data_IF_912676762163
#
_entry.id   IF_912676762163
#
_cell.length_a   1.000
_cell.length_b   1.000
_cell.length_c   1.000
_cell.angle_alpha   90.00
_cell.angle_beta   90.00
_cell.angle_gamma   90.00
#
_symmetry.space_group_name_H-M   'P 1'
#
loop_
_entity.id
_entity.type
_entity.pdbx_description
1 polymer ?
#
# COMPACT_ATOMS: atom_id res chain seq x y z
N UNK A 1 54.00 -7.73 10.04
CA UNK A 1 53.28 -7.00 10.40
C UNK A 1 52.14 -6.89 9.71
N UNK A 2 50.80 -6.93 10.11
CA UNK A 2 49.76 -7.14 9.72
C UNK A 2 49.00 -5.60 9.42
N UNK A 3 48.13 -5.20 8.61
CA UNK A 3 47.21 -4.26 8.01
C UNK A 3 46.05 -4.94 8.36
N UNK A 4 45.37 -4.33 9.34
CA UNK A 4 43.67 -4.01 9.67
C UNK A 4 43.32 -3.66 9.15
N UNK A 5 42.55 -4.14 8.08
CA UNK A 5 41.71 -3.50 7.14
C UNK A 5 40.52 -2.49 8.19
N UNK A 6 40.62 -1.39 8.30
CA UNK A 6 40.14 -0.36 8.68
C UNK A 6 38.13 -0.32 8.14
N UNK A 7 37.65 -1.10 8.74
CA UNK A 7 36.12 -0.85 8.26
C UNK A 7 35.45 0.26 8.59
N UNK A 8 34.73 0.17 7.09
CA UNK A 8 34.35 1.50 7.22
C UNK A 8 32.98 2.24 7.86
N UNK A 9 33.48 3.19 8.80
CA UNK A 9 32.57 3.86 10.17
C UNK A 9 31.33 3.92 9.78
N UNK A 10 30.45 3.63 10.55
CA UNK A 10 29.22 3.31 10.43
C UNK A 10 28.26 4.13 10.25
N UNK A 11 28.42 5.74 10.49
CA UNK A 11 27.66 6.55 9.79
C UNK A 11 28.03 6.47 8.32
N UNK A 12 29.08 6.47 7.59
CA UNK A 12 29.32 5.98 6.40
C UNK A 12 28.40 4.76 5.84
N UNK A 13 28.35 3.68 6.62
CA UNK A 13 27.25 2.94 6.26
C UNK A 13 25.88 3.30 6.07
N UNK A 14 25.53 4.62 6.62
CA UNK A 14 24.34 4.70 6.55
C UNK A 14 23.97 5.80 5.90
N UNK A 15 24.78 6.30 4.89
CA UNK A 15 25.21 7.00 4.38
C UNK A 15 24.79 6.64 2.86
N UNK A 16 25.50 5.15 3.00
CA UNK A 16 25.14 4.47 1.36
C UNK A 16 24.20 3.21 1.62
N UNK A 17 23.09 3.48 1.92
CA UNK A 17 21.68 3.30 1.89
C UNK A 17 20.54 4.45 1.39
N UNK A 18 20.81 3.77 -0.18
CA UNK A 18 20.17 4.44 -1.26
C UNK A 18 18.67 5.09 -0.10
N UNK A 19 18.38 6.18 0.38
CA UNK A 19 16.89 6.50 0.67
C UNK A 19 15.94 6.61 -0.21
N UNK A 20 15.34 5.89 -1.19
CA UNK A 20 14.44 5.12 -1.90
C UNK A 20 13.52 5.61 -0.92
N UNK A 21 12.82 7.02 -1.47
CA UNK A 21 11.40 7.41 -0.40
C UNK A 21 10.57 6.30 -0.74
N UNK A 22 9.55 5.44 0.75
CA UNK A 22 8.98 5.04 0.57
C UNK A 22 7.59 4.94 -0.74
N UNK A 23 7.46 6.39 -0.96
CA UNK A 23 6.67 6.64 -2.06
C UNK A 23 7.16 6.72 -3.41
N UNK A 24 8.41 6.32 -3.54
CA UNK A 24 8.95 6.02 -5.29
C UNK A 24 8.85 4.50 -4.85
N UNK A 25 8.96 3.51 -4.04
CA UNK A 25 8.74 2.37 -4.23
C UNK A 25 7.58 1.65 -4.32
N UNK A 26 6.27 2.60 -3.67
CA UNK A 26 4.50 2.54 -4.05
C UNK A 26 4.26 2.73 -5.11
N UNK A 27 5.22 3.92 -5.70
CA UNK A 27 4.57 3.81 -7.21
C UNK A 27 4.83 3.18 -7.92
N UNK A 28 6.30 2.44 -7.99
CA UNK A 28 6.77 0.83 -8.36
C UNK A 28 6.07 0.13 -8.50
N UNK A 29 5.55 -0.59 -7.24
CA UNK A 29 4.79 -1.02 -6.74
C UNK A 29 3.65 -1.31 -7.92
N UNK A 30 3.03 -0.13 -7.87
CA UNK A 30 1.54 -0.06 -8.70
C UNK A 30 1.93 0.31 -10.37
N UNK A 31 3.16 0.71 -10.59
CA UNK A 31 3.10 0.34 -12.44
C UNK A 31 3.79 -0.75 -12.15
N UNK A 32 3.88 -1.71 -11.41
CA UNK A 32 4.27 -3.45 -11.51
C UNK A 32 2.95 -3.74 -11.77
N UNK A 33 2.01 -3.65 -10.74
CA UNK A 33 0.79 -4.08 -10.78
C UNK A 33 -0.36 -3.80 -12.13
N UNK A 34 -0.23 -2.26 -12.90
CA UNK A 34 -0.22 -1.94 -13.81
C UNK A 34 0.00 -2.54 -15.39
N UNK A 35 1.12 -2.81 -15.13
CA UNK A 35 2.24 -3.48 -16.46
C UNK A 35 1.50 -4.98 -16.51
N UNK A 36 1.11 -4.97 -17.73
CA UNK A 36 0.58 -5.99 -18.35
C UNK A 36 -1.14 -6.33 -18.37
N UNK A 37 -1.76 -4.93 -18.05
CA UNK A 37 -3.07 -4.81 -18.15
C UNK A 37 -3.20 -3.65 -19.18
N UNK A 38 -2.12 -3.22 -19.71
CA UNK A 38 -2.16 -2.55 -20.88
C UNK A 38 -2.71 -3.42 -22.32
N UNK A 39 -3.78 -2.82 -23.02
CA UNK A 39 -4.41 -3.38 -23.99
C UNK A 39 -4.55 -2.56 -25.28
N UNK A 40 -3.94 -3.25 -26.52
CA UNK A 40 -4.11 -2.31 -27.55
C UNK A 40 -5.58 -2.12 -27.93
N UNK A 41 -6.36 -1.26 -28.30
CA UNK A 41 -7.97 -1.28 -28.79
C UNK A 41 -7.32 -0.36 -30.00
N UNK A 42 -8.24 -0.61 -31.10
CA UNK A 42 -8.75 -0.26 -32.20
C UNK A 42 -10.24 0.58 -31.98
N UNK A 43 -11.14 0.20 -31.30
CA UNK A 43 -12.03 0.97 -31.34
C UNK A 43 -12.17 2.82 -30.47
N UNK A 44 -10.48 2.79 -30.09
CA UNK A 44 -9.99 4.26 -30.28
C UNK A 44 -8.50 4.74 -31.12
N UNK A 45 -8.86 4.80 -32.17
CA UNK A 45 -7.42 4.60 -33.02
C UNK A 45 -6.46 6.14 -32.58
N UNK A 46 -5.57 5.68 -32.49
CA UNK A 46 -4.14 6.57 -32.14
C UNK A 46 -4.74 7.87 -32.95
N UNK A 47 -4.71 8.89 -32.86
CA UNK A 47 -5.15 9.85 -33.16
C UNK A 47 -3.85 10.40 -33.81
N UNK A 48 -2.79 10.13 -32.96
CA UNK A 48 -1.29 10.59 -33.69
C UNK A 48 -1.01 10.09 -34.98
N UNK A 49 -1.34 8.99 -35.41
CA UNK A 49 -0.82 8.12 -37.10
C UNK A 49 -2.00 8.64 -37.68
N UNK A 50 -3.29 8.99 -37.67
CA UNK A 50 -4.24 8.95 -38.46
C UNK A 50 -4.21 9.85 -39.77
N UNK A 51 -3.23 10.84 -39.59
CA UNK A 51 -2.55 11.52 -40.86
C UNK A 51 -1.77 10.86 -41.61
N UNK A 52 -1.49 9.53 -41.27
CA UNK A 52 -0.18 9.13 -42.10
C UNK A 52 -1.17 8.26 -43.02
N UNK A 53 -2.86 7.93 -42.65
CA UNK A 53 -3.21 7.28 -43.68
C UNK A 53 -3.22 5.53 -42.82
N UNK A 54 -2.31 5.63 -41.77
CA UNK A 54 -2.36 4.17 -40.83
C UNK A 54 -3.34 4.06 -39.86
N UNK A 55 -4.27 3.23 -39.31
CA UNK A 55 -4.53 2.75 -38.15
C UNK A 55 -4.39 2.16 -37.46
N UNK A 56 -3.66 2.49 -36.09
CA UNK A 56 -3.18 1.99 -34.91
C UNK A 56 -3.98 2.00 -34.17
N UNK A 57 -3.61 1.01 -32.89
CA UNK A 57 -4.48 0.43 -31.90
C UNK A 57 -3.99 1.84 -30.99
N UNK A 58 -4.95 2.39 -30.07
CA UNK A 58 -4.54 3.12 -29.01
C UNK A 58 -4.43 2.74 -27.90
N UNK A 59 -3.36 2.72 -26.41
CA UNK A 59 -2.94 1.63 -25.63
C UNK A 59 -4.10 2.46 -24.61
N UNK A 60 -4.98 1.45 -23.82
CA UNK A 60 -5.94 1.41 -22.87
C UNK A 60 -5.15 1.52 -21.19
N UNK A 61 -5.03 1.86 -21.10
CA UNK A 61 -4.71 1.56 -19.55
C UNK A 61 -6.00 1.38 -18.58
N UNK A 62 -5.53 -0.26 -18.31
CA UNK A 62 -7.04 -0.66 -17.21
C UNK A 62 -6.74 0.60 -16.30
N UNK A 63 -8.10 1.18 -15.12
CA UNK A 63 -8.13 1.33 -14.01
C UNK A 63 -7.90 0.07 -12.97
N UNK A 64 -7.07 0.75 -11.97
CA UNK A 64 -6.60 -0.06 -10.97
C UNK A 64 -7.96 -0.52 -10.03
N UNK A 65 -8.35 -2.09 -10.07
CA UNK A 65 -9.84 -2.62 -9.65
C UNK A 65 -10.09 -1.90 -7.92
N UNK A 66 -10.30 -2.82 -7.26
CA UNK A 66 -10.90 -2.66 -5.81
C UNK A 66 -9.21 -2.89 -4.77
N UNK A 67 -9.63 -2.20 -4.08
CA UNK A 67 -8.32 -2.42 -3.17
C UNK A 67 -8.67 -2.52 -2.17
N UNK A 68 -7.84 -3.09 -1.35
CA UNK A 68 -8.09 -3.20 0.66
C UNK A 68 -7.21 -2.79 1.28
N UNK A 69 -7.37 -1.85 1.83
CA UNK A 69 -6.61 -0.89 2.49
C UNK A 69 -7.01 -1.75 4.39
N UNK A 70 -6.08 -1.85 4.65
CA UNK A 70 -5.74 -2.12 6.42
C UNK A 70 -4.72 -1.39 6.89
N UNK A 71 -5.77 -1.02 7.88
CA UNK A 71 -4.66 -0.45 9.46
C UNK A 71 -4.57 -1.61 10.60
N UNK A 72 -3.63 -2.00 10.88
CA UNK A 72 -3.32 -1.62 12.43
C UNK A 72 -3.60 -1.14 13.58
N UNK A 73 -4.40 -1.77 14.41
CA UNK A 73 -4.91 -0.55 15.10
C UNK A 73 -4.52 -1.13 16.79
N UNK A 74 -4.04 -1.85 16.55
CA UNK A 74 -3.72 -2.65 18.55
C UNK A 74 -2.56 -1.42 19.37
N UNK A 75 -2.36 -1.41 20.41
CA UNK A 75 -2.00 -0.54 21.23
C UNK A 75 -0.38 -0.11 21.14
N UNK A 76 0.10 -0.46 20.14
CA UNK A 76 1.24 -0.53 19.76
C UNK A 76 1.81 1.09 18.70
N UNK A 77 0.68 0.37 17.75
CA UNK A 77 0.22 1.41 16.77
C UNK A 77 -0.25 2.62 16.83
N UNK A 78 -0.75 2.76 18.26
CA UNK A 78 -2.11 4.02 18.35
C UNK A 78 -1.43 5.29 18.19
N UNK A 79 -0.30 5.45 18.43
CA UNK A 79 0.53 6.77 17.64
C UNK A 79 1.01 7.05 16.54
N UNK A 80 0.53 5.96 15.60
CA UNK A 80 0.85 6.31 14.32
C UNK A 80 -0.35 6.20 13.35
N UNK A 81 -1.15 6.09 14.27
CA UNK A 81 -2.52 5.84 13.11
C UNK A 81 -2.94 7.15 12.38
N UNK A 82 -2.53 8.44 12.54
CA UNK A 82 -2.51 9.58 11.98
C UNK A 82 -2.04 9.44 10.97
N UNK A 83 -0.32 9.02 10.62
CA UNK A 83 0.63 8.72 9.37
C UNK A 83 -0.13 7.72 8.87
N UNK A 84 -0.94 6.73 9.13
CA UNK A 84 -1.63 5.32 8.36
C UNK A 84 -2.66 6.20 7.71
N UNK A 85 -3.65 7.18 8.30
CA UNK A 85 -4.70 7.45 7.80
C UNK A 85 -4.26 8.75 6.66
N UNK A 86 -3.57 9.53 6.69
CA UNK A 86 -2.33 10.40 5.97
C UNK A 86 -1.89 9.76 4.61
N UNK A 87 -1.29 8.21 5.09
CA UNK A 87 -0.54 7.70 3.81
C UNK A 87 -1.74 7.02 3.19
N UNK A 88 -2.89 6.86 3.68
CA UNK A 88 -4.38 6.45 2.89
C UNK A 88 -4.54 7.29 1.89
N UNK A 89 -5.02 8.59 2.75
CA UNK A 89 -5.33 9.49 1.42
C UNK A 89 -4.55 9.90 0.26
N UNK A 90 -3.11 9.79 0.95
CA UNK A 90 -2.11 9.76 -0.61
C UNK A 90 -2.21 9.08 -1.50
N UNK A 91 -2.70 7.95 -1.47
CA UNK A 91 -2.61 6.64 -1.94
C UNK A 91 -3.60 6.95 -2.32
N UNK A 92 -5.11 7.29 -1.89
CA UNK A 92 -6.45 7.59 -2.68
C UNK A 92 -6.19 8.29 -3.65
N UNK A 93 -5.57 9.49 -3.88
CA UNK A 93 -5.59 10.87 -4.58
C UNK A 93 -4.48 10.40 -6.00
N UNK A 94 -3.36 9.42 -5.46
CA UNK A 94 -2.39 9.07 -6.78
C UNK A 94 -2.93 7.89 -7.50
N UNK A 95 -3.40 6.90 -6.80
CA UNK A 95 -3.94 5.86 -7.28
C UNK A 95 -5.12 5.62 -8.22
N UNK A 96 -6.29 6.21 -7.77
CA UNK A 96 -7.60 6.75 -8.25
C UNK A 96 -8.21 5.27 -8.71
N UNK A 97 -8.19 4.58 -7.50
CA UNK A 97 -9.06 3.13 -7.81
C UNK A 97 -10.20 3.20 -7.99
N UNK A 98 -10.62 1.98 -8.44
CA UNK A 98 -12.30 1.99 -8.78
C UNK A 98 -12.93 1.99 -7.48
N UNK A 99 -12.59 1.69 -6.45
CA UNK A 99 -12.92 1.47 -5.08
C UNK A 99 -11.46 0.96 -4.07
N UNK A 100 -11.89 1.64 -2.90
CA UNK A 100 -11.11 1.12 -1.81
C UNK A 100 -12.03 0.90 -0.46
N UNK A 101 -11.78 -0.72 0.13
CA UNK A 101 -12.55 -1.25 1.40
C UNK A 101 -11.14 -0.73 2.35
N UNK A 102 -11.75 -0.31 3.37
CA UNK A 102 -11.15 0.10 4.53
C UNK A 102 -11.46 -0.80 5.97
N UNK A 103 -9.98 -1.34 6.00
CA UNK A 103 -10.17 -2.11 7.42
C UNK A 103 -9.08 -1.87 8.23
N UNK A 104 -9.54 -1.80 9.76
CA UNK A 104 -9.22 -1.55 10.70
C UNK A 104 -8.84 -3.23 11.36
N UNK A 105 -8.07 -3.56 12.37
CA UNK A 105 -7.77 -4.50 13.07
C UNK A 105 -7.02 -4.76 14.09
N UNK A 106 -7.20 -5.48 15.06
CA UNK A 106 -6.41 -5.39 16.34
C UNK A 106 -5.77 -7.35 16.46
N UNK A 107 -6.67 -7.55 17.48
CA UNK A 107 -7.47 -9.18 17.44
C UNK A 107 -8.44 -9.81 16.30
N UNK A 108 -8.79 -8.73 15.82
CA UNK A 108 -10.35 -8.91 15.47
C UNK A 108 -10.24 -7.92 14.21
N UNK A 109 -10.62 -8.42 12.69
CA UNK A 109 -10.85 -7.15 11.77
C UNK A 109 -12.28 -6.52 11.93
N UNK A 110 -11.70 -5.15 11.62
CA UNK A 110 -13.24 -4.31 11.56
C UNK A 110 -13.43 -3.41 10.27
N UNK A 111 -14.49 -4.19 9.47
CA UNK A 111 -14.36 -3.64 8.40
C UNK A 111 -15.67 -1.97 8.45
N UNK A 112 -14.55 -1.19 8.24
CA UNK A 112 -15.05 0.27 8.21
C UNK A 112 -15.88 1.08 7.40
N UNK A 113 -15.58 1.01 6.22
CA UNK A 113 -15.94 1.73 4.74
C UNK A 113 -15.54 1.44 3.37
N UNK A 114 -16.41 1.39 2.34
CA UNK A 114 -16.04 1.21 1.24
C UNK A 114 -15.91 2.62 0.59
N UNK A 115 -15.14 3.42 -0.31
CA UNK A 115 -14.87 4.33 -0.75
C UNK A 115 -14.76 4.16 -2.60
N UNK A 116 -15.94 5.02 -2.92
CA UNK A 116 -15.60 4.65 -4.67
C UNK A 116 -14.73 5.55 -5.08
N UNK A 117 -14.61 5.35 -6.56
CA UNK A 117 -14.06 6.42 -7.37
C UNK A 117 -14.57 8.07 -7.50
N UNK A 118 -15.53 7.99 -7.60
CA UNK A 118 -16.20 9.46 -7.15
C UNK A 118 -15.84 9.92 -6.27
N UNK A 119 -16.27 9.78 -5.19
CA UNK A 119 -15.86 9.63 -3.31
C UNK A 119 -14.12 10.65 -3.59
N UNK A 120 -12.92 9.91 -4.45
CA UNK A 120 -11.96 10.62 -4.36
C UNK A 120 -11.61 11.69 -5.77
N UNK A 121 -12.51 11.60 -6.75
CA UNK A 121 -12.53 12.13 -7.93
C UNK A 121 -12.67 14.03 -7.64
N UNK A 122 -13.89 13.85 -6.42
CA UNK A 122 -14.25 15.15 -6.19
C UNK A 122 -13.81 16.39 -4.91
N UNK A 123 -12.62 15.56 -4.80
CA UNK A 123 -11.73 15.79 -3.21
C UNK A 123 -11.82 14.82 -2.03
N UNK A 124 -11.14 13.98 -1.66
CA UNK A 124 -11.25 13.54 -0.40
C UNK A 124 -11.56 14.02 0.56
N UNK A 125 -12.66 13.64 1.79
CA UNK A 125 -12.86 14.48 2.40
C UNK A 125 -12.34 13.74 3.37
N UNK A 126 -11.50 14.02 4.18
CA UNK A 126 -10.58 13.25 5.46
C UNK A 126 -11.93 12.90 6.51
N UNK A 127 -13.22 13.77 6.95
CA UNK A 127 -13.61 13.59 7.58
C UNK A 127 -14.60 12.39 7.54
N UNK A 128 -14.85 11.87 6.52
CA UNK A 128 -15.15 10.62 6.04
C UNK A 128 -14.44 9.58 6.63
N UNK A 129 -13.39 9.28 6.82
CA UNK A 129 -12.93 8.37 7.27
C UNK A 129 -13.06 8.09 8.67
N UNK A 130 -13.67 6.95 9.10
CA UNK A 130 -13.76 6.47 10.53
C UNK A 130 -12.76 6.16 11.09
N UNK A 131 -12.70 6.38 12.16
CA UNK A 131 -12.00 6.27 13.19
C UNK A 131 -11.47 4.82 13.52
N UNK A 132 -10.47 4.52 13.27
CA UNK A 132 -10.02 2.87 13.67
C UNK A 132 -10.28 1.92 15.08
N UNK A 133 -11.21 0.84 14.69
CA UNK A 133 -11.45 0.58 15.70
C UNK A 133 -10.41 -0.47 16.33
N UNK A 134 -10.43 -1.09 17.74
CA UNK A 134 -8.90 -1.70 18.10
C UNK A 134 -8.53 -0.82 19.35
N UNK A 135 -7.47 -1.77 19.86
CA UNK A 135 -6.69 -1.09 20.75
C UNK A 135 -6.00 -2.36 21.46
N UNK A 136 -6.31 -3.46 21.08
CA UNK A 136 -5.59 -4.67 21.79
C UNK A 136 -4.93 -5.27 21.21
N UNK A 137 -4.69 -6.28 21.11
CA UNK A 137 -3.62 -7.33 20.43
C UNK A 137 -3.23 -7.14 19.35
N UNK A 138 -2.37 -7.74 18.66
CA UNK A 138 -1.91 -7.61 17.19
C UNK A 138 -1.68 -9.07 15.62
N UNK A 139 -3.61 -8.95 15.82
CA UNK A 139 -3.91 -10.87 15.15
C UNK A 139 -4.63 -10.35 13.80
N UNK A 140 -3.33 -10.50 12.68
CA UNK A 140 -4.16 -10.12 11.05
C UNK A 140 -4.42 -11.09 10.25
N UNK A 141 -4.64 -12.62 10.81
CA UNK A 141 -5.13 -13.25 10.40
C UNK A 141 -6.46 -13.51 10.01
N UNK A 142 -6.98 -12.76 10.55
CA UNK A 142 -8.47 -12.84 10.45
C UNK A 142 -9.41 -12.15 9.33
N UNK A 143 -8.11 -10.90 8.67
CA UNK A 143 -8.44 -10.21 7.43
C UNK A 143 -8.51 -10.71 6.26
N UNK A 144 -7.40 -12.05 5.87
CA UNK A 144 -8.13 -12.37 4.66
C UNK A 144 -9.69 -12.86 4.88
N UNK A 145 -9.70 -13.80 5.99
CA UNK A 145 -10.92 -14.32 6.33
C UNK A 145 -11.98 -13.76 5.91
N UNK A 146 -12.14 -12.45 6.51
CA UNK A 146 -12.97 -11.03 6.47
C UNK A 146 -13.05 -10.84 5.41
N UNK A 147 -11.87 -10.84 4.43
CA UNK A 147 -12.45 -10.27 2.60
C UNK A 147 -12.73 -11.46 1.61
N UNK A 148 -12.74 -12.84 2.25
CA UNK A 148 -13.28 -13.75 1.76
C UNK A 148 -14.63 -14.20 2.31
N UNK A 149 -15.24 -13.94 3.35
CA UNK A 149 -16.73 -13.95 3.37
C UNK A 149 -17.63 -13.16 2.99
N UNK A 150 -16.56 -11.65 2.49
CA UNK A 150 -17.41 -10.10 2.13
C UNK A 150 -17.53 -10.33 0.55
N UNK A 151 -16.67 -11.58 -0.20
CA UNK A 151 -17.16 -11.49 -1.38
C UNK A 151 -16.24 -10.59 -2.22
N UNK A 152 -15.35 -9.94 -1.30
CA UNK A 152 -14.55 -9.13 -2.04
C UNK A 152 -13.32 -9.32 -2.75
N UNK A 153 -12.96 -8.88 -3.94
CA UNK A 153 -11.64 -9.70 -4.72
C UNK A 153 -10.92 -8.58 -5.26
N UNK A 154 -10.35 -8.26 -4.46
CA UNK A 154 -9.15 -7.13 -4.50
C UNK A 154 -8.36 -7.12 -5.50
N UNK A 155 -7.53 -6.43 -6.19
CA UNK A 155 -6.38 -6.29 -6.95
C UNK A 155 -4.89 -6.69 -6.21
N UNK A 156 -4.92 -5.93 -4.80
CA UNK A 156 -3.71 -5.56 -3.88
C UNK A 156 -4.40 -5.45 -2.79
N UNK A 157 -3.85 -6.20 -1.63
CA UNK A 157 -4.06 -5.51 -0.46
C UNK A 157 -3.08 -4.92 0.19
N UNK A 158 -3.26 -3.06 1.21
CA UNK A 158 -2.09 -3.20 1.86
C UNK A 158 -2.54 -2.81 3.44
N UNK A 159 -1.18 -3.64 3.65
CA UNK A 159 -1.18 -3.44 5.10
C UNK A 159 -0.47 -2.38 6.12
N UNK A 160 -0.95 -2.02 6.99
CA UNK A 160 0.04 -0.96 7.51
C UNK A 160 0.34 -1.07 9.23
N UNK A 161 1.34 -1.70 9.31
CA UNK A 161 1.51 -1.89 10.65
C UNK A 161 3.18 -1.85 11.43
N UNK A 162 3.13 -1.41 12.46
CA UNK A 162 4.65 -1.78 12.94
C UNK A 162 5.31 -2.96 12.75
N UNK A 163 4.72 -4.10 12.29
CA UNK A 163 5.37 -5.19 12.13
C UNK A 163 5.14 -6.06 13.41
N UNK A 164 4.63 -5.99 14.59
CA UNK A 164 5.19 -6.68 15.57
C UNK A 164 3.73 -7.58 15.61
N UNK A 165 3.44 -8.42 14.83
CA UNK A 165 2.54 -9.15 15.11
C UNK A 165 2.58 -10.72 15.89
N UNK A 166 0.84 -10.93 16.59
CA UNK A 166 1.24 -11.92 17.68
C UNK A 166 1.95 -12.99 16.94
N UNK A 167 3.07 -14.12 17.54
CA UNK A 167 3.38 -15.14 16.92
C UNK A 167 4.38 -14.87 15.97
N UNK A 168 4.44 -13.34 15.13
CA UNK A 168 4.86 -13.57 13.92
C UNK A 168 4.61 -13.89 13.04
N UNK A 169 2.80 -14.25 12.99
CA UNK A 169 1.85 -14.85 12.08
C UNK A 169 1.34 -13.66 11.04
N UNK A 170 1.73 -13.71 9.77
CA UNK A 170 1.67 -12.75 8.91
C UNK A 170 0.67 -13.11 7.99
N UNK A 171 -0.50 -14.75 8.56
CA UNK A 171 -1.44 -14.98 7.96
C UNK A 171 -1.08 -15.93 6.30
N UNK A 172 -2.61 -15.86 5.90
CA UNK A 172 -2.51 -16.80 4.04
C UNK A 172 -2.93 -15.94 3.37
N UNK A 173 -2.69 -15.44 2.59
CA UNK A 173 -2.89 -14.34 1.95
C UNK A 173 -3.62 -15.04 -0.03
N UNK A 174 -4.75 -14.07 -0.31
CA UNK A 174 -5.28 -15.15 -1.51
C UNK A 174 -4.65 -14.02 -2.95
N UNK A 175 -4.41 -12.64 -2.37
CA UNK A 175 -4.17 -11.64 -3.53
C UNK A 175 -2.75 -11.16 -3.12
N UNK A 176 -2.14 -10.49 -3.73
CA UNK A 176 -1.08 -9.46 -3.91
C UNK A 176 -0.96 -8.74 -2.47
N UNK A 177 0.04 -8.78 -1.88
CA UNK A 177 0.02 -7.89 -0.40
C UNK A 177 1.33 -7.55 -0.52
N UNK A 178 1.04 -6.16 -0.13
CA UNK A 178 1.78 -4.78 0.32
C UNK A 178 1.91 -4.59 1.76
N UNK A 179 2.66 -4.83 2.53
CA UNK A 179 2.95 -4.93 3.70
C UNK A 179 4.12 -2.90 3.94
N UNK A 180 3.23 -2.20 4.50
CA UNK A 180 3.63 -1.05 5.02
C UNK A 180 3.95 -0.94 6.12
N UNK A 181 5.83 -1.05 6.61
CA UNK A 181 6.13 -1.34 8.00
C UNK A 181 6.69 0.18 8.32
N UNK A 182 6.27 0.76 9.51
CA UNK A 182 6.66 1.60 9.94
C UNK A 182 7.58 1.41 12.00
N UNK A 183 8.47 2.08 11.43
CA UNK A 183 9.37 1.53 13.03
C UNK A 183 10.21 0.75 13.28
N UNK A 184 9.86 -0.31 12.35
CA UNK A 184 10.83 -1.83 12.34
C UNK A 184 10.91 -1.55 11.55
N UNK A 185 12.55 -3.06 11.32
CA UNK A 185 13.33 -3.40 10.11
C UNK A 185 13.17 -4.69 9.57
N UNK A 186 11.41 -5.08 10.12
CA UNK A 186 11.05 -6.40 10.03
C UNK A 186 10.33 -6.32 8.77
N UNK A 187 10.98 -7.90 7.94
CA UNK A 187 10.37 -7.63 6.92
C UNK A 187 9.07 -9.35 6.53
N UNK A 188 7.70 -8.88 6.12
CA UNK A 188 6.77 -9.96 5.84
C UNK A 188 7.38 -11.10 5.07
N UNK A 189 7.22 -12.58 5.62
CA UNK A 189 7.25 -13.06 4.40
C UNK A 189 6.46 -13.58 3.33
N UNK A 190 5.53 -12.89 3.46
CA UNK A 190 4.41 -12.60 2.82
C UNK A 190 3.84 -11.67 1.71
N UNK A 191 4.38 -11.59 0.44
CA UNK A 191 3.83 -10.08 -0.29
C UNK A 191 5.36 -9.23 -0.50
N UNK A 192 5.17 -8.12 -0.61
CA UNK A 192 5.81 -6.91 -0.80
C UNK A 192 6.27 -6.50 0.66
N UNK A 193 7.48 -5.95 0.79
CA UNK A 193 7.64 -4.97 2.14
C UNK A 193 7.81 -3.81 1.82
N UNK A 194 7.46 -2.55 2.16
CA UNK A 194 8.13 -1.02 2.19
C UNK A 194 7.92 -0.78 3.58
N UNK A 195 9.73 0.06 3.74
CA UNK A 195 9.23 0.37 5.11
C UNK A 195 9.22 2.30 5.13
N UNK A 196 7.98 2.31 5.84
CA UNK A 196 7.84 4.07 6.16
C UNK A 196 8.37 4.15 7.10
N UNK A 197 9.61 5.80 6.83
CA UNK A 197 10.14 5.91 7.91
C UNK A 197 9.04 7.33 9.18
N UNK A 198 9.32 6.86 10.07
CA UNK A 198 8.23 7.91 10.85
C UNK A 198 9.15 9.37 10.73
N UNK A 199 8.12 10.00 10.40
CA UNK A 199 8.20 11.86 9.81
C UNK A 199 8.31 12.05 11.72
N UNK A 200 9.52 11.93 11.84
CA UNK A 200 10.03 13.29 13.26
C UNK A 200 9.32 14.55 13.09
N UNK A 201 7.84 14.36 13.18
CA UNK A 201 7.59 16.10 13.70
C UNK A 201 8.14 16.75 14.50
N UNK A 202 9.10 17.38 14.45
CA UNK A 202 9.82 18.26 15.19
C UNK A 202 8.91 19.52 15.25
N UNK A 203 8.67 19.45 16.48
CA UNK A 203 6.96 21.07 16.64
C UNK A 203 8.44 21.96 17.30
#
# INVERSE_FOLDING_TARGET
AGKTGAGVPQHIKELLVPKVSWKEQFREYFTELRTGKDYGTYSRPNRKYLSTGRVFPSTVSEVIGEIVFTMDSSGSCHGEIPQFVSEFVALCETMKPSAIHLISWDTEPYYLKKFTYEEFANGFDISQIPKPKGGGGTMVTGVPKMIRDMGINPECVINLTDGDLYGQDWGTWDWKTLWCITGSKIFSPVGKTIHINRETTSW
#
